data_IF_268968410158
#
_entry.id   IF_268968410158
#
_cell.length_a   1.000
_cell.length_b   1.000
_cell.length_c   1.000
_cell.angle_alpha   90.00
_cell.angle_beta   90.00
_cell.angle_gamma   90.00
#
_symmetry.space_group_name_H-M   'P 1'
#
loop_
_entity.id
_entity.type
_entity.pdbx_description
1 polymer ?
#
# COMPACT_ATOMS: atom_id res chain seq x y z
N UNK A 1 4.32 11.36 -24.45
CA UNK A 1 3.30 10.76 -23.38
C UNK A 1 4.82 10.44 -22.31
N UNK A 2 5.20 11.19 -21.45
CA UNK A 2 6.55 11.42 -20.43
C UNK A 2 6.01 9.81 -19.70
N UNK A 3 7.11 8.85 -19.98
CA UNK A 3 7.33 7.84 -18.98
C UNK A 3 8.14 8.81 -17.72
N UNK A 4 8.12 9.37 -17.20
CA UNK A 4 8.50 9.74 -15.93
C UNK A 4 8.98 8.45 -14.69
N UNK A 5 10.04 7.84 -14.49
CA UNK A 5 10.21 6.84 -14.03
C UNK A 5 10.55 6.65 -12.46
N UNK A 6 9.77 6.50 -11.71
CA UNK A 6 8.70 5.81 -10.84
C UNK A 6 9.69 5.96 -9.23
N UNK A 7 11.05 6.05 -9.07
CA UNK A 7 11.46 6.30 -8.09
C UNK A 7 11.30 7.96 -7.17
N UNK A 8 10.97 8.90 -7.61
CA UNK A 8 11.02 9.73 -7.06
C UNK A 8 9.68 10.82 -7.10
N UNK A 9 8.39 9.98 -7.60
CA UNK A 9 7.59 10.81 -7.46
C UNK A 9 6.92 11.00 -6.24
N UNK A 10 6.70 11.96 -5.50
CA UNK A 10 6.70 12.42 -4.55
C UNK A 10 4.87 12.13 -4.15
N UNK A 11 3.95 11.91 -5.23
CA UNK A 11 2.84 11.09 -4.92
C UNK A 11 2.94 10.28 -4.03
N UNK A 12 3.92 9.03 -4.94
CA UNK A 12 3.80 7.95 -4.60
C UNK A 12 4.26 7.46 -3.14
N UNK A 13 5.47 8.49 -2.82
CA UNK A 13 6.21 8.65 -1.62
C UNK A 13 5.20 8.78 -0.73
N UNK A 14 3.88 9.90 -0.47
CA UNK A 14 2.89 10.54 -0.12
C UNK A 14 2.25 8.83 0.38
N UNK A 15 1.95 8.63 -0.97
CA UNK A 15 0.89 7.66 -0.88
C UNK A 15 1.45 6.10 0.10
N UNK A 16 2.40 6.05 0.08
CA UNK A 16 3.32 4.80 1.33
C UNK A 16 2.57 5.49 2.40
N UNK A 17 3.24 6.49 2.67
CA UNK A 17 3.16 7.11 4.23
C UNK A 17 2.04 6.83 4.72
N UNK A 18 0.89 7.23 3.97
CA UNK A 18 -0.58 7.03 4.39
C UNK A 18 -1.11 5.99 4.56
N UNK A 19 -0.22 5.00 3.60
CA UNK A 19 -0.62 3.31 3.45
C UNK A 19 0.08 2.97 4.75
N UNK A 20 1.06 3.25 5.50
CA UNK A 20 1.84 3.34 6.37
C UNK A 20 1.10 3.35 8.03
N UNK A 21 0.65 4.29 7.89
CA UNK A 21 -0.75 5.53 8.74
C UNK A 21 -1.99 4.79 9.25
N UNK A 22 -2.51 4.05 8.35
CA UNK A 22 -3.44 2.89 8.19
C UNK A 22 -4.61 3.07 7.20
N UNK A 23 -4.20 4.28 6.15
CA UNK A 23 -5.32 4.33 5.21
C UNK A 23 -5.35 2.81 4.55
N UNK A 24 -6.40 2.61 3.81
CA UNK A 24 -6.89 1.78 2.80
C UNK A 24 -6.30 2.07 1.54
N UNK A 25 -6.09 1.26 0.72
CA UNK A 25 -5.99 1.39 -0.95
C UNK A 25 -6.82 2.90 -1.79
N UNK A 26 -8.20 2.38 -1.07
CA UNK A 26 -9.20 3.54 -1.67
C UNK A 26 -9.11 4.79 -1.20
N UNK A 27 -8.58 4.73 0.12
CA UNK A 27 -9.02 5.97 0.83
C UNK A 27 -7.33 6.75 0.03
N UNK A 28 -5.92 6.17 0.29
CA UNK A 28 -5.28 6.47 -0.48
C UNK A 28 -5.46 7.06 -1.73
N UNK A 29 -6.16 6.43 -2.63
CA UNK A 29 -6.62 6.74 -4.04
C UNK A 29 -7.54 8.44 -4.08
N UNK A 30 -8.71 8.57 -2.76
CA UNK A 30 -9.44 9.32 -2.73
C UNK A 30 -8.26 11.06 -2.20
N UNK A 31 -7.02 10.85 -1.31
CA UNK A 31 -6.42 11.44 -0.71
C UNK A 31 -5.26 12.18 -1.59
N UNK A 32 -4.37 10.62 -2.36
CA UNK A 32 -3.18 11.81 -3.51
C UNK A 32 -3.68 11.58 -4.69
N UNK A 33 -5.07 10.85 -5.41
CA UNK A 33 -5.37 10.70 -6.44
C UNK A 33 -4.67 9.71 -7.28
N UNK A 34 -3.79 8.64 -6.50
CA UNK A 34 -3.30 7.63 -7.43
C UNK A 34 -4.63 6.23 -7.79
N UNK A 35 -4.62 5.69 -8.58
CA UNK A 35 -5.64 4.82 -9.01
C UNK A 35 -4.94 3.13 -8.03
N UNK A 36 -6.23 3.15 -6.77
CA UNK A 36 -6.05 2.17 -6.00
C UNK A 36 -4.92 0.69 -6.60
N UNK A 37 -5.47 0.34 -7.84
CA UNK A 37 -4.92 -0.41 -8.82
C UNK A 37 -3.31 -0.52 -9.10
N UNK A 38 -3.04 1.00 -9.42
CA UNK A 38 -1.57 1.09 -9.42
C UNK A 38 -0.91 1.29 -8.47
N UNK A 39 -1.56 1.93 -7.20
CA UNK A 39 -1.37 1.55 -5.90
C UNK A 39 -0.83 0.21 -5.41
N UNK A 40 -1.90 -0.85 -5.52
CA UNK A 40 -1.83 -2.30 -5.56
C UNK A 40 -0.34 -2.85 -5.97
N UNK A 41 -0.35 -2.33 -7.67
CA UNK A 41 1.33 -3.03 -8.14
C UNK A 41 2.03 -2.31 -7.62
N UNK A 42 2.19 -1.19 -7.16
CA UNK A 42 3.61 -0.78 -6.60
C UNK A 42 3.71 -1.01 -5.16
N UNK A 43 2.89 -1.25 -4.39
CA UNK A 43 2.95 -2.54 -2.73
C UNK A 43 3.48 -3.54 -3.42
N UNK A 44 2.97 -4.56 -4.37
CA UNK A 44 3.37 -5.78 -4.59
C UNK A 44 4.67 -6.01 -5.28
N UNK A 45 5.21 -5.15 -5.85
CA UNK A 45 6.62 -4.20 -6.42
C UNK A 45 7.62 -4.21 -5.93
N UNK A 46 7.35 -3.57 -4.62
CA UNK A 46 8.09 -3.28 -3.26
C UNK A 46 7.93 -4.06 -2.07
N UNK A 47 6.68 -5.14 -1.99
CA UNK A 47 7.01 -5.75 -1.34
C UNK A 47 6.37 -5.59 0.37
N UNK A 48 5.58 -4.14 0.03
CA UNK A 48 4.93 -3.36 0.95
C UNK A 48 3.36 -4.42 1.11
N UNK A 49 3.13 -4.89 2.82
CA UNK A 49 1.94 -5.59 2.71
C UNK A 49 2.00 -5.18 4.29
N UNK A 50 0.66 -5.06 4.20
CA UNK A 50 0.19 -4.91 6.35
C UNK A 50 0.02 -6.68 6.21
N UNK A 51 1.18 -7.33 7.29
CA UNK A 51 0.41 -8.43 7.95
C UNK A 51 -0.63 -8.13 8.35
N UNK A 52 -1.57 -8.59 7.71
CA UNK A 52 -3.01 -9.39 8.55
C UNK A 52 -2.17 -10.24 9.61
N UNK A 53 -2.22 -9.91 10.77
CA UNK A 53 -2.39 -10.98 12.15
C UNK A 53 -3.67 -11.65 12.01
N UNK A 54 -3.55 -12.89 10.98
CA UNK A 54 -4.50 -13.95 11.39
C UNK A 54 -3.96 -14.53 12.48
N UNK A 55 -4.47 -13.18 13.57
CA UNK A 55 -5.06 -14.55 14.75
C UNK A 55 -5.88 -15.60 14.33
N UNK A 56 -5.02 -16.67 13.98
CA UNK A 56 -5.12 -18.13 13.86
C UNK A 56 -5.55 -18.14 15.40
N UNK A 57 -6.88 -18.43 15.72
CA UNK A 57 -7.73 -18.87 16.85
C UNK A 57 -6.79 -20.05 17.01
N UNK A 58 -5.78 -20.46 17.62
CA UNK A 58 -5.02 -21.53 17.66
C UNK A 58 -4.71 -21.42 19.65
N UNK A 59 -5.90 -21.45 19.72
CA UNK A 59 -6.18 -22.28 21.74
C UNK A 59 -5.82 -23.45 20.75
N UNK A 60 -5.37 -24.49 20.54
CA UNK A 60 -5.40 -25.82 20.67
C UNK A 60 -3.56 -26.25 20.86
N UNK A 61 -3.36 -26.63 21.96
CA UNK A 61 -2.32 -28.01 22.71
C UNK A 61 -0.49 -27.53 22.12
N UNK A 62 -0.16 -26.76 22.96
CA UNK A 62 0.80 -27.41 23.59
C UNK A 62 0.62 -27.04 25.24
#
# INVERSE_FOLDING_TARGET
>A
MERKLLWNDPKLQHAFELFMAGHSDKDVEKLVGINARTFRRYRDKYGIFREKNTFRCLLMLV
#
